data_IF_237699331096
#
_entry.id   IF_237699331096
#
_cell.length_a   1.000
_cell.length_b   1.000
_cell.length_c   1.000
_cell.angle_alpha   90.00
_cell.angle_beta   90.00
_cell.angle_gamma   90.00
#
_symmetry.space_group_name_H-M   'P 1'
#
loop_
_entity.id
_entity.type
_entity.pdbx_description
1 polymer ?
#
# COMPACT_ATOMS: atom_id res chain seq x y z
N UNK A 1 59.75 44.34 39.51
CA UNK A 1 60.04 44.43 37.91
C UNK A 1 59.17 44.09 36.96
N UNK A 2 59.10 42.97 36.74
CA UNK A 2 58.43 42.34 35.67
C UNK A 2 56.74 42.72 35.29
N UNK A 3 55.95 43.32 36.37
CA UNK A 3 54.74 44.01 36.12
C UNK A 3 54.66 45.87 35.44
N UNK A 4 55.97 45.98 35.60
CA UNK A 4 56.17 47.05 34.98
C UNK A 4 56.16 47.32 33.61
N UNK A 5 57.36 46.27 33.26
CA UNK A 5 57.83 46.29 31.97
C UNK A 5 56.70 45.47 31.59
N UNK A 6 56.00 44.60 31.81
CA UNK A 6 54.68 44.00 30.81
C UNK A 6 53.57 45.45 30.85
N UNK A 7 53.67 46.50 31.45
CA UNK A 7 52.49 47.63 31.48
C UNK A 7 52.95 48.39 30.41
N UNK A 8 53.79 48.65 30.39
CA UNK A 8 54.58 49.59 29.30
C UNK A 8 54.82 48.71 27.94
N UNK A 9 55.03 47.43 28.28
CA UNK A 9 54.41 47.03 26.43
C UNK A 9 53.86 47.05 26.34
N UNK A 10 52.43 46.56 27.07
CA UNK A 10 51.07 46.35 26.74
C UNK A 10 50.37 47.80 26.36
N UNK A 11 50.71 49.70 26.97
CA UNK A 11 50.78 50.26 26.46
C UNK A 11 51.47 51.16 25.21
N UNK A 12 52.62 50.39 24.51
CA UNK A 12 53.26 50.82 23.84
C UNK A 12 52.75 49.76 22.50
N UNK A 13 52.52 48.63 23.01
CA UNK A 13 51.59 47.81 21.77
C UNK A 13 50.33 47.52 21.53
N UNK A 14 49.53 48.38 22.04
CA UNK A 14 48.09 48.01 22.93
C UNK A 14 47.26 47.68 21.18
N UNK A 15 47.67 48.76 19.85
CA UNK A 15 46.78 47.98 18.80
C UNK A 15 47.52 46.93 18.32
N UNK A 16 48.67 46.27 18.69
CA UNK A 16 48.77 44.79 17.92
C UNK A 16 48.36 44.41 18.59
N UNK A 17 48.04 44.14 20.19
CA UNK A 17 47.30 43.43 21.16
C UNK A 17 45.78 43.45 20.70
N UNK A 18 45.12 44.23 20.80
CA UNK A 18 43.87 44.49 19.72
C UNK A 18 43.31 43.72 18.74
N UNK A 19 44.79 43.82 17.88
CA UNK A 19 44.54 43.02 16.75
C UNK A 19 44.79 41.13 17.22
N UNK A 20 45.34 40.66 17.41
CA UNK A 20 45.03 39.52 18.34
C UNK A 20 44.26 39.12 18.49
N UNK A 21 43.88 40.24 19.44
CA UNK A 21 42.43 39.59 20.30
C UNK A 21 41.11 39.30 19.85
N UNK A 22 41.30 40.30 18.47
CA UNK A 22 40.24 40.20 17.47
C UNK A 22 40.49 38.90 16.56
N UNK A 23 41.60 38.76 15.93
CA UNK A 23 41.52 37.79 15.78
C UNK A 23 41.50 36.17 16.32
N UNK A 24 41.02 36.08 17.45
CA UNK A 24 41.07 35.18 18.37
C UNK A 24 39.97 34.89 18.80
N UNK A 25 38.93 36.01 18.75
CA UNK A 25 37.33 36.34 19.09
C UNK A 25 36.98 36.00 17.58
N UNK A 26 37.52 36.07 16.27
CA UNK A 26 37.14 35.69 14.97
C UNK A 26 37.11 34.15 14.85
N UNK A 27 38.04 33.85 15.21
CA UNK A 27 38.90 32.02 15.40
C UNK A 27 37.41 31.46 16.45
N UNK A 28 37.05 32.04 17.46
CA UNK A 28 36.31 31.76 18.58
C UNK A 28 34.71 31.58 17.71
N UNK A 29 34.22 32.57 17.24
CA UNK A 29 33.27 32.78 16.89
C UNK A 29 32.94 31.83 15.41
N UNK A 30 33.72 31.88 14.31
CA UNK A 30 34.06 30.89 13.44
C UNK A 30 34.14 29.35 13.75
N UNK A 31 34.71 28.71 14.60
CA UNK A 31 34.10 27.77 15.23
C UNK A 31 32.99 27.15 15.98
N UNK A 32 32.47 27.98 16.63
CA UNK A 32 31.18 28.15 17.26
C UNK A 32 29.92 27.82 15.90
N UNK A 33 30.42 28.81 15.06
CA UNK A 33 29.61 28.82 13.96
C UNK A 33 29.50 27.62 13.18
N UNK A 34 30.64 27.28 12.91
CA UNK A 34 30.55 26.24 12.54
C UNK A 34 30.49 24.75 12.88
N UNK A 35 30.53 24.43 14.22
CA UNK A 35 29.65 23.42 15.03
C UNK A 35 28.49 23.53 14.68
N UNK A 36 27.62 24.52 14.79
CA UNK A 36 26.57 24.58 14.75
C UNK A 36 25.85 24.45 13.60
N UNK A 37 26.20 24.95 12.03
CA UNK A 37 26.51 24.23 10.92
C UNK A 37 26.21 22.27 10.86
N UNK A 38 27.24 22.48 10.67
CA UNK A 38 27.45 20.92 11.07
C UNK A 38 26.32 20.23 11.72
N UNK A 39 26.10 20.55 13.25
CA UNK A 39 24.51 19.85 13.97
C UNK A 39 23.91 20.02 12.93
N UNK A 40 23.51 21.09 12.11
CA UNK A 40 22.63 21.07 11.53
C UNK A 40 22.26 20.61 10.47
N UNK A 41 23.39 20.43 9.71
CA UNK A 41 23.43 18.99 9.00
C UNK A 41 22.84 18.05 9.19
N UNK A 42 23.94 17.64 10.21
CA UNK A 42 23.50 15.83 10.68
C UNK A 42 22.18 16.09 11.02
N UNK A 43 21.67 16.75 12.11
CA UNK A 43 20.04 16.92 11.97
C UNK A 43 19.18 16.74 10.96
N UNK A 44 19.61 17.32 9.81
CA UNK A 44 18.79 17.05 8.87
C UNK A 44 18.96 15.77 8.29
N UNK A 45 20.07 15.52 7.82
CA UNK A 45 20.48 13.82 7.35
C UNK A 45 19.80 13.04 7.65
N UNK A 46 20.09 12.98 9.16
CA UNK A 46 19.38 11.92 10.08
C UNK A 46 17.50 11.67 9.76
N UNK A 47 16.95 12.95 9.94
CA UNK A 47 15.84 13.65 9.20
C UNK A 47 15.53 13.04 7.97
N UNK A 48 16.46 13.33 6.98
CA UNK A 48 15.87 12.59 5.59
C UNK A 48 16.04 10.99 5.91
N UNK A 49 16.93 10.53 6.62
CA UNK A 49 17.16 8.74 6.62
C UNK A 49 16.12 8.23 7.10
N UNK A 50 15.14 9.11 8.57
CA UNK A 50 14.12 8.58 9.08
C UNK A 50 12.88 8.71 8.00
N UNK A 51 12.92 9.83 7.14
CA UNK A 51 11.91 9.80 6.33
C UNK A 51 12.36 8.78 5.56
N UNK A 52 13.15 8.34 4.32
CA UNK A 52 13.24 7.65 3.78
C UNK A 52 12.65 6.09 3.81
N UNK A 53 13.20 5.76 5.45
CA UNK A 53 13.08 4.55 6.07
C UNK A 53 11.81 4.28 6.46
N UNK A 54 10.38 5.70 6.86
CA UNK A 54 9.47 5.55 6.76
C UNK A 54 8.92 5.36 5.50
N UNK A 55 9.13 6.06 4.65
CA UNK A 55 8.50 5.95 3.36
C UNK A 55 8.52 4.25 2.78
N UNK A 56 9.74 4.19 3.38
CA UNK A 56 9.90 2.50 2.79
C UNK A 56 9.33 1.62 3.58
N UNK A 57 9.37 1.53 4.54
CA UNK A 57 8.37 0.77 5.14
C UNK A 57 6.75 0.82 4.98
N UNK A 58 6.38 2.04 4.72
CA UNK A 58 4.97 2.79 4.22
C UNK A 58 4.65 1.67 3.25
N UNK A 59 5.62 1.84 2.42
CA UNK A 59 5.47 1.07 0.88
C UNK A 59 5.52 -0.73 0.92
N UNK A 60 6.31 -0.89 1.97
CA UNK A 60 6.29 -2.12 1.71
C UNK A 60 5.34 -2.77 2.39
N UNK A 61 4.30 -2.38 3.23
CA UNK A 61 3.39 -2.47 3.96
C UNK A 61 1.88 -2.33 2.92
N UNK A 62 2.34 -1.50 1.66
CA UNK A 62 1.18 -1.32 0.92
C UNK A 62 1.00 -2.49 0.35
N UNK A 63 2.58 -2.88 -0.72
CA UNK A 63 2.52 -3.65 -1.57
C UNK A 63 1.73 -5.13 -0.81
N UNK A 64 2.07 -5.70 0.82
CA UNK A 64 2.05 -6.80 0.99
C UNK A 64 0.31 -7.08 1.26
N UNK A 65 -0.16 -5.65 1.23
CA UNK A 65 -1.62 -5.74 1.58
C UNK A 65 -2.42 -5.67 0.74
N UNK A 66 -1.88 -5.02 -0.57
CA UNK A 66 -1.98 -5.26 -1.89
C UNK A 66 -2.12 -6.74 -2.78
N UNK A 67 -1.36 -7.15 -2.16
CA UNK A 67 -0.75 -8.75 -2.47
C UNK A 67 -1.88 -9.54 -1.94
N UNK A 68 -2.32 -9.29 -0.76
CA UNK A 68 -3.46 -9.93 0.19
C UNK A 68 -4.44 -10.05 -0.69
N UNK A 69 -5.14 -8.79 -0.48
CA UNK A 69 -6.31 -8.57 -1.37
C UNK A 69 -6.57 -8.82 -2.66
N UNK A 70 -5.41 -8.87 -3.68
CA UNK A 70 -6.16 -9.54 -4.70
C UNK A 70 -5.90 -11.32 -4.57
N UNK A 71 -5.09 -11.74 -4.08
CA UNK A 71 -5.02 -13.37 -3.65
C UNK A 71 -6.43 -13.50 -2.75
N UNK A 72 -6.94 -12.92 -2.09
CA UNK A 72 -8.38 -12.21 -1.90
C UNK A 72 -9.24 -12.62 -2.98
N UNK A 73 -9.41 -11.92 -3.70
CA UNK A 73 -9.74 -11.46 -4.73
C UNK A 73 -9.74 -12.60 -5.97
N UNK A 74 -8.76 -12.88 -6.36
CA UNK A 74 -8.30 -14.44 -6.82
C UNK A 74 -9.40 -15.67 -6.55
N UNK A 75 -9.07 -15.93 -5.05
CA UNK A 75 -9.57 -17.05 -4.61
C UNK A 75 -11.45 -17.21 -4.92
N UNK A 76 -11.96 -16.09 -4.17
CA UNK A 76 -13.15 -15.79 -4.74
C UNK A 76 -13.90 -15.63 -6.22
N UNK A 77 -12.97 -15.21 -7.09
CA UNK A 77 -13.22 -15.30 -8.76
C UNK A 77 -13.43 -17.14 -8.17
N UNK A 78 -12.42 -17.43 -8.23
CA UNK A 78 -12.02 -19.14 -8.25
C UNK A 78 -13.77 -19.52 -7.84
N UNK A 79 -14.08 -19.29 -6.44
CA UNK A 79 -14.75 -20.29 -6.26
C UNK A 79 -16.46 -19.69 -7.06
N UNK A 80 -16.38 -18.38 -7.40
CA UNK A 80 -17.74 -17.98 -8.75
C UNK A 80 -17.64 -18.71 -9.69
N UNK A 81 -16.47 -19.40 -10.56
CA UNK A 81 -16.32 -19.46 -11.53
C UNK A 81 -16.43 -21.20 -11.20
N UNK A 82 -16.28 -21.90 -9.93
CA UNK A 82 -16.59 -23.03 -9.78
C UNK A 82 -17.65 -23.41 -9.30
N UNK A 83 -18.68 -22.71 -8.58
CA UNK A 83 -19.99 -22.41 -8.27
C UNK A 83 -20.98 -22.26 -9.72
N UNK A 84 -20.66 -21.84 -10.66
CA UNK A 84 -21.43 -20.92 -11.81
C UNK A 84 -21.17 -22.70 -12.56
N UNK A 85 -20.08 -23.19 -12.88
CA UNK A 85 -19.91 -24.26 -13.63
C UNK A 85 -20.62 -25.99 -13.10
N UNK A 86 -20.70 -25.86 -11.78
CA UNK A 86 -21.14 -27.14 -11.00
C UNK A 86 -23.32 -26.95 -11.04
N UNK A 87 -23.56 -25.48 -10.92
CA UNK A 87 -24.90 -25.10 -11.82
C UNK A 87 -25.10 -25.44 -12.49
N UNK A 88 -23.92 -25.34 -13.64
CA UNK A 88 -24.50 -25.61 -14.73
C UNK A 88 -24.99 -26.85 -15.19
N UNK A 89 -23.44 -27.72 -14.67
CA UNK A 89 -23.66 -29.45 -14.89
C UNK A 89 -25.13 -29.39 -13.84
N UNK A 90 -25.29 -28.97 -12.96
CA UNK A 90 -26.50 -29.37 -12.46
C UNK A 90 -27.84 -29.17 -13.18
N UNK A 91 -27.95 -28.31 -13.54
CA UNK A 91 -28.67 -27.95 -14.85
C UNK A 91 -29.21 -28.83 -16.10
N UNK A 92 -27.90 -29.24 -16.54
CA UNK A 92 -28.04 -29.92 -17.34
C UNK A 92 -28.50 -31.37 -17.50
N UNK A 93 -28.10 -32.12 -15.80
CA UNK A 93 -28.58 -33.26 -15.35
C UNK A 93 -30.05 -33.11 -15.26
N UNK A 94 -30.50 -31.91 -14.70
CA UNK A 94 -31.95 -31.83 -14.42
C UNK A 94 -32.95 -31.46 -15.60
N UNK A 95 -32.21 -31.05 -17.01
CA UNK A 95 -32.44 -30.87 -17.93
C UNK A 95 -32.79 -32.45 -18.86
N UNK A 96 -31.59 -33.04 -18.70
CA UNK A 96 -31.86 -34.77 -19.09
C UNK A 96 -32.75 -36.24 -18.28
N UNK A 97 -32.67 -35.81 -17.15
CA UNK A 97 -34.03 -36.34 -16.29
C UNK A 97 -35.24 -35.66 -16.82
N UNK A 98 -35.54 -34.81 -17.06
CA UNK A 98 -37.26 -34.19 -17.36
C UNK A 98 -37.30 -34.53 -18.50
N UNK A 99 -36.28 -34.19 -19.50
CA UNK A 99 -36.39 -35.10 -21.32
C UNK A 99 -36.98 -36.61 -20.90
N UNK A 100 -35.95 -37.31 -19.80
CA UNK A 100 -36.22 -38.84 -20.25
C UNK A 100 -38.15 -38.77 -19.40
N UNK A 101 -38.16 -37.98 -18.57
CA UNK A 101 -39.76 -38.26 -18.18
C UNK A 101 -40.30 -38.17 -18.89
N UNK A 102 -40.39 -37.33 -19.53
CA UNK A 102 -41.36 -36.56 -20.49
C UNK A 102 -41.53 -37.42 -22.03
N UNK A 103 -40.32 -38.46 -22.64
CA UNK A 103 -40.25 -39.21 -23.28
C UNK A 103 -41.33 -40.54 -22.53
N UNK A 104 -40.98 -40.86 -21.52
CA UNK A 104 -41.21 -41.76 -20.88
C UNK A 104 -43.27 -42.20 -20.60
N UNK A 105 -43.29 -40.32 -20.28
CA UNK A 105 -44.94 -39.59 -20.02
C UNK A 105 -45.50 -40.19 -21.14
N UNK A 106 -44.92 -39.59 -22.33
CA UNK A 106 -45.26 -39.90 -23.63
C UNK A 106 -45.83 -41.04 -24.16
N UNK A 107 -44.79 -41.86 -23.96
CA UNK A 107 -45.05 -43.27 -23.98
C UNK A 107 -46.22 -44.11 -23.59
N UNK A 108 -46.46 -43.79 -22.48
CA UNK A 108 -47.23 -44.62 -21.34
C UNK A 108 -48.60 -43.74 -21.46
N UNK A 109 -49.07 -42.57 -21.25
CA UNK A 109 -50.24 -41.87 -21.33
C UNK A 109 -49.73 -39.57 -22.08
N UNK A 110 -50.11 -39.95 -23.50
CA UNK A 110 -49.75 -39.25 -23.92
C UNK A 110 -50.67 -37.84 -23.82
N UNK A 111 -51.39 -38.02 -23.15
CA UNK A 111 -53.06 -36.93 -22.86
C UNK A 111 -52.56 -36.64 -21.56
N UNK A 112 -51.98 -37.18 -20.39
CA UNK A 112 -51.51 -36.44 -19.42
C UNK A 112 -50.56 -35.63 -19.84
N UNK A 113 -49.41 -35.66 -20.62
CA UNK A 113 -48.57 -34.71 -20.97
C UNK A 113 -48.65 -33.67 -21.67
N UNK A 114 -49.92 -33.67 -22.58
CA UNK A 114 -50.26 -32.36 -23.24
C UNK A 114 -51.04 -31.63 -22.28
N UNK A 115 -52.10 -31.78 -21.08
CA UNK A 115 -52.37 -31.04 -20.43
C UNK A 115 -51.34 -30.32 -19.69
N UNK A 116 -50.30 -31.07 -18.57
CA UNK A 116 -49.60 -30.83 -18.70
C UNK A 116 -48.43 -29.43 -19.12
N UNK A 117 -48.80 -29.76 -19.86
CA UNK A 117 -47.73 -28.74 -20.88
C UNK A 117 -48.72 -27.19 -21.52
N UNK A 118 -50.06 -27.60 -21.79
CA UNK A 118 -50.91 -26.84 -21.95
C UNK A 118 -51.16 -25.95 -20.55
N UNK A 119 -51.18 -26.51 -19.23
CA UNK A 119 -51.20 -25.42 -17.82
C UNK A 119 -49.61 -24.94 -18.04
N UNK A 120 -48.14 -25.66 -18.13
CA UNK A 120 -47.36 -25.00 -17.55
C UNK A 120 -47.14 -23.50 -18.78
N UNK A 121 -47.64 -23.65 -20.37
CA UNK A 121 -47.35 -22.86 -20.79
C UNK A 121 -48.00 -21.98 -22.00
N UNK A 122 -49.82 -22.48 -21.56
CA UNK A 122 -51.08 -21.35 -21.70
C UNK A 122 -50.91 -21.35 -22.65
N UNK A 123 -50.84 -22.58 -23.53
CA UNK A 123 -51.41 -22.70 -25.29
C UNK A 123 -52.62 -23.95 -24.95
N UNK A 124 -53.45 -23.89 -26.32
CA UNK A 124 -54.31 -24.93 -26.71
C UNK A 124 -53.81 -26.04 -27.47
N UNK A 125 -53.70 -27.43 -27.28
CA UNK A 125 -53.50 -28.45 -28.17
C UNK A 125 -53.96 -28.24 -29.53
N UNK A 126 -53.56 -28.64 -30.33
CA UNK A 126 -54.65 -28.63 -32.18
C UNK A 126 -53.87 -29.82 -32.42
N UNK A 127 -55.01 -30.46 -33.07
CA UNK A 127 -54.86 -32.15 -33.53
C UNK A 127 -53.84 -32.16 -34.80
#
# INVERSE_FOLDING_TARGET
MTAKIVLQFVIKNWKSILMVLLSLGIIGKMRYDYKQLQRAYEVTEDSLKAQIDGLKDIHQREIAAREETLNEYHDLLKQIESDYLESQDALQELIERRREEYGRQFSEDPTSLVDEIQTMYGFDYVP
#
